data_IF_543406330611
#
_entry.id   IF_543406330611
#
_cell.length_a   1.000
_cell.length_b   1.000
_cell.length_c   1.000
_cell.angle_alpha   90.00
_cell.angle_beta   90.00
_cell.angle_gamma   90.00
#
_symmetry.space_group_name_H-M   'P 1'
#
loop_
_entity.id
_entity.type
_entity.pdbx_description
1 polymer ?
#
# COMPACT_ATOMS: atom_id res chain seq x y z
N UNK A 1 10.39 19.61 28.04
CA UNK A 1 10.61 19.03 28.95
C UNK A 1 11.15 17.28 28.40
N UNK A 2 12.42 17.16 28.50
CA UNK A 2 13.18 15.87 28.23
C UNK A 2 12.16 14.45 28.66
N UNK A 3 11.84 14.06 27.63
CA UNK A 3 10.81 12.76 27.70
C UNK A 3 12.41 11.44 27.63
N UNK A 4 12.91 11.24 28.74
CA UNK A 4 13.24 9.91 29.12
C UNK A 4 12.71 8.50 28.43
N UNK A 5 13.46 7.69 27.55
CA UNK A 5 12.63 6.72 27.56
C UNK A 5 12.63 5.70 28.46
N UNK A 6 11.21 5.60 28.98
CA UNK A 6 10.87 4.45 29.38
C UNK A 6 11.64 3.21 28.78
N UNK A 7 12.52 2.16 29.67
CA UNK A 7 13.01 0.70 28.78
C UNK A 7 11.98 -0.22 29.83
N UNK A 8 10.98 -0.79 29.00
CA UNK A 8 9.68 -1.97 29.17
C UNK A 8 10.78 -2.99 29.49
N UNK A 9 11.65 -3.18 30.50
CA UNK A 9 11.81 -4.55 30.72
C UNK A 9 10.99 -5.47 30.68
N UNK A 10 10.48 -6.43 29.40
CA UNK A 10 10.21 -7.57 29.11
C UNK A 10 11.59 -8.35 29.41
N UNK A 11 10.79 -9.77 29.99
CA UNK A 11 12.06 -10.78 30.37
C UNK A 11 12.41 -11.39 29.21
N UNK A 12 13.91 -11.92 29.44
CA UNK A 12 15.34 -12.45 28.83
C UNK A 12 15.04 -13.41 27.49
N UNK A 13 14.64 -12.96 26.50
CA UNK A 13 15.41 -13.90 25.75
C UNK A 13 17.02 -13.37 25.06
N UNK A 14 17.55 -14.86 24.93
CA UNK A 14 19.18 -13.71 24.53
C UNK A 14 18.71 -13.10 23.06
N UNK A 15 18.33 -12.14 23.19
CA UNK A 15 18.22 -11.34 21.61
C UNK A 15 19.44 -11.85 20.83
N UNK A 16 18.83 -11.45 19.45
CA UNK A 16 19.78 -11.75 18.34
C UNK A 16 21.43 -10.90 18.73
N UNK A 17 22.83 -11.66 18.47
CA UNK A 17 24.06 -11.14 18.55
C UNK A 17 24.09 -9.83 18.18
N UNK A 18 24.56 -8.83 18.81
CA UNK A 18 24.95 -7.44 18.80
C UNK A 18 25.17 -7.09 17.20
N UNK A 19 26.11 -8.23 16.50
CA UNK A 19 26.05 -7.38 14.75
C UNK A 19 24.95 -7.50 14.09
N UNK A 20 23.83 -8.88 14.61
CA UNK A 20 23.01 -9.25 13.51
C UNK A 20 21.87 -7.82 13.09
N UNK A 21 22.14 -7.12 14.01
CA UNK A 21 20.95 -6.01 13.95
C UNK A 21 21.29 -4.46 14.14
N UNK A 22 21.87 -3.88 13.50
CA UNK A 22 22.56 -2.27 13.97
C UNK A 22 21.29 -1.54 13.70
N UNK A 23 21.01 -0.40 14.25
CA UNK A 23 19.71 0.53 14.08
C UNK A 23 21.27 1.67 14.03
N UNK A 24 20.60 2.46 12.76
CA UNK A 24 21.27 3.21 12.35
C UNK A 24 20.02 4.52 12.17
N UNK A 25 19.64 5.38 12.94
CA UNK A 25 18.76 6.18 12.29
C UNK A 25 19.19 7.46 11.40
N UNK A 26 19.01 7.50 10.40
CA UNK A 26 18.86 8.81 9.47
C UNK A 26 18.32 9.42 9.05
N UNK A 27 18.16 10.63 8.77
CA UNK A 27 17.08 11.55 8.33
C UNK A 27 17.33 11.96 6.76
N UNK A 28 16.38 10.98 5.85
CA UNK A 28 16.31 11.57 4.51
C UNK A 28 17.09 10.66 3.53
N UNK A 29 16.98 10.27 2.09
CA UNK A 29 17.85 10.05 1.88
C UNK A 29 19.29 9.98 2.39
N UNK A 30 20.05 9.49 2.85
CA UNK A 30 21.49 9.18 3.08
C UNK A 30 21.78 8.60 1.83
N UNK A 31 22.49 9.28 0.50
CA UNK A 31 23.02 8.69 -0.76
C UNK A 31 23.58 7.71 -0.17
N UNK A 32 23.49 6.42 -0.80
CA UNK A 32 24.38 5.51 -1.24
C UNK A 32 26.34 6.01 -1.58
N UNK A 33 26.32 7.07 -0.49
CA UNK A 33 27.35 7.69 -1.05
C UNK A 33 28.58 6.82 -0.86
N UNK A 34 29.59 7.51 -2.09
CA UNK A 34 30.62 7.01 -1.96
C UNK A 34 31.46 6.96 -0.83
N UNK A 35 31.60 6.35 0.13
CA UNK A 35 33.04 5.96 1.15
C UNK A 35 34.00 5.55 0.62
N UNK A 36 35.47 6.64 0.32
CA UNK A 36 36.54 5.94 -0.40
C UNK A 36 37.42 5.04 0.61
N UNK A 37 36.66 3.71 0.72
CA UNK A 37 37.82 2.34 0.39
C UNK A 37 36.83 1.34 -0.05
N UNK A 38 37.94 0.44 -0.51
CA UNK A 38 36.88 -1.07 -1.09
C UNK A 38 36.98 -1.88 0.02
N UNK A 39 38.13 -1.94 1.26
CA UNK A 39 38.52 -2.52 2.35
C UNK A 39 38.08 -2.50 3.39
N UNK A 40 37.26 -1.62 4.10
CA UNK A 40 36.37 -1.37 5.29
C UNK A 40 35.02 -0.90 5.68
N UNK A 41 34.06 -1.33 4.40
CA UNK A 41 32.45 -1.26 4.94
C UNK A 41 31.68 -2.66 4.32
N UNK A 42 31.02 -3.06 4.69
CA UNK A 42 30.43 -4.30 3.85
C UNK A 42 29.16 -4.11 2.93
N UNK A 43 29.47 -4.29 1.66
CA UNK A 43 28.65 -4.06 1.10
C UNK A 43 27.26 -4.63 0.67
N UNK A 44 26.35 -3.95 0.38
CA UNK A 44 24.95 -4.68 0.48
C UNK A 44 24.78 -5.46 -0.66
N UNK A 45 24.35 -7.09 0.35
CA UNK A 45 23.99 -8.41 -0.87
C UNK A 45 22.61 -7.79 -1.21
N UNK A 46 21.61 -7.38 -0.60
CA UNK A 46 20.40 -7.25 -0.73
C UNK A 46 19.84 -5.80 -0.20
N UNK A 47 18.59 -4.95 -0.50
CA UNK A 47 18.38 -3.78 -0.31
C UNK A 47 16.70 -3.93 -0.34
N UNK A 48 15.78 -3.87 1.34
CA UNK A 48 14.45 -3.64 2.08
C UNK A 48 14.14 -2.34 1.66
N UNK A 49 12.92 -1.97 0.76
CA UNK A 49 12.79 -0.58 1.26
C UNK A 49 10.64 -0.65 1.09
N UNK A 50 10.42 0.24 1.85
CA UNK A 50 9.02 0.29 2.31
C UNK A 50 8.71 2.17 2.11
N UNK A 51 8.69 2.69 0.98
CA UNK A 51 8.10 3.94 1.12
C UNK A 51 7.59 4.17 -0.63
N UNK A 52 7.74 5.65 -0.61
CA UNK A 52 6.89 6.22 -1.90
C UNK A 52 7.78 5.56 -3.37
N UNK A 53 7.12 5.15 -4.53
CA UNK A 53 7.37 4.63 -5.94
C UNK A 53 8.75 5.38 -6.27
N UNK A 54 8.80 6.64 -6.22
CA UNK A 54 10.03 7.86 -6.70
C UNK A 54 11.46 7.20 -5.75
N UNK A 55 11.09 7.08 -4.44
CA UNK A 55 12.35 7.04 -3.54
C UNK A 55 12.92 5.02 -4.02
N UNK A 56 12.21 4.44 -4.48
CA UNK A 56 12.69 3.04 -4.55
C UNK A 56 13.37 3.11 -6.05
N UNK A 57 12.41 3.76 -7.12
CA UNK A 57 13.13 4.14 -8.32
C UNK A 57 14.46 5.06 -8.23
N UNK A 58 14.63 5.84 -7.36
CA UNK A 58 16.07 6.25 -7.26
C UNK A 58 16.94 5.82 -6.77
N UNK A 59 16.94 4.84 -5.77
CA UNK A 59 17.67 3.67 -5.76
C UNK A 59 18.20 3.00 -6.06
N UNK A 60 16.86 2.05 -7.34
CA UNK A 60 17.14 1.38 -8.08
C UNK A 60 18.22 2.18 -9.20
N UNK A 61 18.43 3.22 -9.14
CA UNK A 61 19.25 3.86 -10.19
C UNK A 61 20.29 4.16 -9.77
N UNK A 62 20.87 4.43 -8.38
CA UNK A 62 22.05 4.48 -7.60
C UNK A 62 22.61 3.35 -7.70
N UNK A 63 22.09 1.76 -7.71
CA UNK A 63 22.56 0.29 -7.50
C UNK A 63 23.39 0.12 -9.16
N UNK A 64 22.12 0.68 -10.10
CA UNK A 64 22.46 0.40 -11.46
C UNK A 64 23.92 1.34 -11.57
N UNK A 65 23.94 2.40 -11.45
CA UNK A 65 25.39 3.57 -11.34
C UNK A 65 26.02 2.67 -11.18
N UNK A 66 26.20 1.89 -9.82
CA UNK A 66 27.43 1.38 -8.74
C UNK A 66 27.96 0.30 -9.02
N UNK A 67 27.05 -0.30 -10.02
CA UNK A 67 27.37 -2.14 -10.34
C UNK A 67 28.66 -2.51 -10.42
N UNK A 68 29.38 -2.26 -11.20
CA UNK A 68 30.86 -2.30 -11.39
C UNK A 68 31.48 -2.43 -9.75
N UNK A 69 31.03 -1.56 -8.43
CA UNK A 69 31.62 -1.78 -7.56
C UNK A 69 31.56 -3.18 -6.78
N UNK A 70 30.45 -3.36 -6.74
CA UNK A 70 29.85 -4.83 -6.35
C UNK A 70 30.36 -5.69 -6.55
N UNK A 71 30.13 -6.91 -5.26
CA UNK A 71 30.82 -7.96 -5.27
C UNK A 71 30.09 -8.90 -6.07
N UNK A 72 28.51 -8.80 -5.64
CA UNK A 72 27.10 -9.28 -6.04
C UNK A 72 26.43 -8.81 -6.52
N UNK A 73 25.50 -9.09 -7.13
CA UNK A 73 24.43 -8.39 -7.63
C UNK A 73 23.51 -7.71 -6.39
N UNK A 74 23.34 -6.91 -6.12
CA UNK A 74 22.41 -6.62 -5.27
C UNK A 74 20.63 -6.67 -5.36
N UNK A 75 20.30 -7.07 -4.37
CA UNK A 75 18.78 -7.51 -4.65
C UNK A 75 17.83 -6.38 -4.19
N UNK A 76 17.18 -6.00 -4.87
CA UNK A 76 15.84 -4.81 -4.43
C UNK A 76 14.95 -5.88 -3.99
N UNK A 77 14.07 -5.27 -2.69
CA UNK A 77 12.71 -5.51 -2.55
C UNK A 77 11.73 -3.99 -2.12
N UNK A 78 10.62 -3.89 -2.76
CA UNK A 78 10.41 -2.78 -2.54
C UNK A 78 8.59 -2.79 -2.80
N UNK A 79 8.08 -2.55 -1.60
CA UNK A 79 6.71 -1.87 -1.31
C UNK A 79 6.16 -0.88 -1.03
N UNK A 80 5.39 0.27 -2.54
CA UNK A 80 5.68 1.06 -3.27
C UNK A 80 4.46 1.74 -2.91
N UNK A 81 3.45 1.84 -2.32
CA UNK A 81 2.02 2.70 -1.93
C UNK A 81 1.02 1.89 -2.81
N UNK A 82 0.08 2.67 -2.56
CA UNK A 82 -1.60 2.30 -4.08
C UNK A 82 -2.44 3.21 -3.66
N UNK A 83 -3.22 3.12 -5.22
CA UNK A 83 -4.39 4.03 -5.25
C UNK A 83 -5.52 3.05 -5.19
N UNK A 84 -5.58 2.51 -4.06
CA UNK A 84 -6.63 1.46 -3.63
C UNK A 84 -8.08 1.47 -4.44
N UNK A 85 -8.83 0.54 -4.85
CA UNK A 85 -10.34 0.83 -4.70
C UNK A 85 -10.91 0.16 -4.27
N UNK A 86 -12.22 0.48 -3.84
CA UNK A 86 -13.52 -0.49 -3.86
C UNK A 86 -14.36 -0.16 -5.27
N UNK A 87 -14.91 -1.43 -5.80
CA UNK A 87 -15.86 -1.43 -6.85
C UNK A 87 -17.40 -1.85 -6.09
N UNK A 88 -17.93 -1.57 -6.40
CA UNK A 88 -19.20 -1.90 -5.96
C UNK A 88 -20.60 -1.97 -7.40
N UNK A 89 -21.05 -3.51 -7.26
CA UNK A 89 -21.66 -3.80 -8.37
C UNK A 89 -23.55 -3.30 -7.57
N UNK A 90 -24.60 -3.18 -8.58
CA UNK A 90 -25.93 -3.29 -8.01
C UNK A 90 -26.12 -4.25 -7.52
N UNK A 91 -25.89 -5.65 -7.12
CA UNK A 91 -25.76 -6.37 -6.31
C UNK A 91 -25.35 -6.84 -4.93
N UNK A 92 -24.36 -5.68 -4.63
CA UNK A 92 -24.11 -5.30 -3.17
C UNK A 92 -24.67 -5.36 -2.26
N UNK A 93 -24.34 -5.60 -1.40
CA UNK A 93 -24.61 -5.60 0.42
C UNK A 93 -24.45 -4.23 0.49
N UNK A 94 -25.26 -3.01 0.63
CA UNK A 94 -25.02 -1.71 1.01
C UNK A 94 -24.22 -1.75 2.47
N UNK A 95 -24.57 -2.43 3.26
CA UNK A 95 -24.23 -2.26 4.81
C UNK A 95 -22.87 -2.56 4.77
N UNK A 96 -22.45 -3.56 3.99
CA UNK A 96 -21.05 -4.07 3.87
C UNK A 96 -20.36 -3.11 2.98
N UNK A 97 -20.76 -2.30 2.05
CA UNK A 97 -19.97 -1.55 1.21
C UNK A 97 -19.69 -0.27 2.34
N UNK A 98 -21.05 0.52 2.65
CA UNK A 98 -20.36 1.43 3.34
C UNK A 98 -19.60 1.32 5.04
N UNK A 99 -19.78 0.06 5.75
CA UNK A 99 -18.87 -0.04 6.60
C UNK A 99 -17.32 -0.40 6.48
N UNK A 100 -17.34 -1.31 5.35
CA UNK A 100 -16.14 -1.54 4.77
C UNK A 100 -15.38 -0.53 3.80
N UNK A 101 -15.86 0.03 3.61
CA UNK A 101 -15.31 1.56 2.65
C UNK A 101 -14.65 2.47 3.84
N UNK A 102 -16.09 3.03 5.21
CA UNK A 102 -15.09 3.73 6.32
C UNK A 102 -14.12 3.22 6.75
N UNK A 103 -14.13 2.27 7.25
CA UNK A 103 -12.92 1.58 7.63
C UNK A 103 -11.71 2.01 6.69
N UNK A 104 -11.93 1.53 5.72
CA UNK A 104 -10.71 1.50 4.30
C UNK A 104 -10.52 2.66 4.59
N UNK A 105 -11.16 3.40 3.99
CA UNK A 105 -10.40 5.03 3.58
C UNK A 105 -9.99 5.71 4.92
N UNK A 106 -10.46 5.31 6.26
CA UNK A 106 -10.29 6.49 7.04
C UNK A 106 -9.70 5.55 8.19
N UNK A 107 -9.65 4.09 8.79
CA UNK A 107 -8.69 3.42 9.62
C UNK A 107 -7.49 4.06 9.97
N UNK A 108 -6.64 5.02 11.21
CA UNK A 108 -5.27 5.10 11.26
C UNK A 108 -5.43 6.42 9.86
N UNK A 109 -5.93 7.08 9.88
CA UNK A 109 -6.39 8.72 8.93
C UNK A 109 -5.82 7.79 7.47
N UNK A 110 -6.34 6.94 7.02
CA UNK A 110 -5.97 6.64 5.65
C UNK A 110 -4.41 6.51 5.32
N UNK A 111 -3.82 6.55 6.71
CA UNK A 111 -2.15 6.27 6.33
C UNK A 111 -1.78 5.01 6.02
N UNK A 112 -2.28 4.21 5.30
CA UNK A 112 -2.07 2.63 4.85
C UNK A 112 -2.01 2.82 3.35
N UNK A 113 -0.85 1.76 3.06
CA UNK A 113 -0.44 1.55 1.70
C UNK A 113 -1.95 0.98 1.32
N UNK A 114 -2.87 0.22 1.76
CA UNK A 114 -3.93 -0.32 1.43
C UNK A 114 -5.37 0.71 1.18
N UNK A 115 -5.21 1.46 2.05
CA UNK A 115 -6.50 2.55 2.41
C UNK A 115 -7.22 2.82 0.81
N UNK A 116 -8.42 2.21 0.64
CA UNK A 116 -9.44 2.65 -0.16
C UNK A 116 -9.19 4.44 -0.63
N UNK A 117 -9.18 4.66 -1.27
CA UNK A 117 -9.35 6.10 -1.51
C UNK A 117 -9.96 6.82 -3.01
N UNK A 118 -10.68 5.26 -3.76
CA UNK A 118 -11.41 5.68 -4.58
C UNK A 118 -12.61 4.68 -4.66
N UNK A 119 -14.03 5.27 -4.40
CA UNK A 119 -14.62 4.26 -4.61
C UNK A 119 -15.55 4.21 -5.88
N UNK A 120 -16.13 3.18 -6.38
CA UNK A 120 -16.80 3.29 -8.04
C UNK A 120 -18.38 2.57 -7.73
N UNK A 121 -19.61 3.90 -7.75
CA UNK A 121 -20.77 3.18 -7.22
C UNK A 121 -21.59 3.25 -8.31
N UNK A 122 -22.68 2.07 -8.48
CA UNK A 122 -23.86 2.18 -9.53
C UNK A 122 -24.71 3.32 -9.11
N UNK A 123 -25.05 3.98 -10.29
CA UNK A 123 -26.14 4.92 -10.09
C UNK A 123 -27.28 4.53 -9.09
N UNK A 124 -28.05 3.55 -9.56
CA UNK A 124 -28.99 2.66 -8.93
C UNK A 124 -28.87 2.68 -7.47
N UNK A 125 -28.04 2.41 -6.52
CA UNK A 125 -27.40 2.52 -5.12
C UNK A 125 -26.80 3.36 -4.85
N UNK A 126 -26.10 4.05 -5.65
CA UNK A 126 -26.11 5.82 -5.14
C UNK A 126 -26.62 6.44 -4.20
N UNK A 127 -27.96 6.99 -4.50
CA UNK A 127 -28.65 7.41 -3.12
C UNK A 127 -28.68 6.81 -2.15
N UNK A 128 -28.74 5.70 -1.89
CA UNK A 128 -28.65 4.90 -0.47
C UNK A 128 -27.28 4.73 0.12
N UNK A 129 -26.37 4.85 -0.70
CA UNK A 129 -25.01 4.55 -0.58
C UNK A 129 -24.31 6.10 0.46
N UNK A 130 -25.01 6.93 -0.42
CA UNK A 130 -24.52 8.49 -0.11
C UNK A 130 -25.41 8.54 0.70
N UNK A 131 -26.62 8.50 1.21
CA UNK A 131 -27.28 8.85 2.74
C UNK A 131 -26.50 8.21 3.87
N UNK A 132 -26.28 7.20 3.78
CA UNK A 132 -25.28 6.13 4.63
C UNK A 132 -24.04 6.56 4.96
N UNK A 133 -23.57 6.77 3.85
CA UNK A 133 -22.14 7.14 3.95
C UNK A 133 -21.89 8.49 5.02
N UNK A 134 -22.71 9.52 4.29
CA UNK A 134 -23.06 10.96 5.26
C UNK A 134 -23.57 10.88 6.74
N UNK A 135 -24.24 9.87 6.91
CA UNK A 135 -24.71 9.70 8.44
C UNK A 135 -24.06 9.15 8.67
N UNK A 136 -23.21 7.91 8.97
CA UNK A 136 -21.98 7.36 9.64
C UNK A 136 -20.59 8.43 9.73
N UNK A 137 -20.49 9.07 8.77
CA UNK A 137 -19.70 10.41 8.53
C UNK A 137 -19.67 10.95 10.07
N UNK A 138 -20.98 11.91 10.40
CA UNK A 138 -21.59 12.47 11.06
C UNK A 138 -21.23 11.84 12.63
N UNK A 139 -21.13 10.50 12.61
CA UNK A 139 -20.47 9.89 14.08
C UNK A 139 -19.03 9.66 13.80
N UNK A 140 -18.13 10.05 13.14
CA UNK A 140 -16.60 9.57 12.97
C UNK A 140 -16.27 10.41 14.28
N UNK A 141 -15.37 9.73 15.20
CA UNK A 141 -14.76 10.46 16.17
C UNK A 141 -13.15 11.21 15.93
N UNK A 142 -12.81 12.18 15.69
CA UNK A 142 -11.33 12.12 15.72
C UNK A 142 -10.90 13.05 16.61
N UNK A 143 -9.91 12.49 17.39
CA UNK A 143 -9.07 13.25 18.41
C UNK A 143 -8.01 12.70 19.30
N UNK A 144 -7.48 12.49 20.46
CA UNK A 144 -6.59 11.90 20.92
C UNK A 144 -6.95 10.46 21.61
N UNK A 145 -5.89 9.82 20.89
CA UNK A 145 -6.22 7.88 20.73
C UNK A 145 -6.04 7.55 22.47
N UNK A 146 -4.92 8.39 22.85
CA UNK A 146 -4.76 7.54 24.54
C UNK A 146 -6.17 8.56 25.54
N UNK A 147 -6.30 9.33 25.20
CA UNK A 147 -7.18 9.88 26.17
C UNK A 147 -9.21 9.55 26.00
N UNK A 148 -9.51 9.14 24.61
CA UNK A 148 -10.74 8.77 24.39
C UNK A 148 -10.41 7.59 23.37
N UNK A 149 -10.91 6.54 23.80
CA UNK A 149 -10.46 5.27 23.08
C UNK A 149 -12.22 4.89 22.51
N UNK A 150 -12.60 6.40 22.35
CA UNK A 150 -14.26 6.12 21.55
C UNK A 150 -13.53 6.88 20.16
N UNK A 151 -12.28 7.32 20.23
CA UNK A 151 -11.70 7.59 18.98
C UNK A 151 -11.35 6.90 17.78
N UNK A 152 -12.24 7.54 16.73
CA UNK A 152 -11.85 5.97 15.62
C UNK A 152 -10.85 5.90 14.91
N UNK A 153 -10.26 7.28 14.84
CA UNK A 153 -8.39 7.74 13.64
C UNK A 153 -8.16 9.12 14.38
N UNK A 154 -6.86 9.49 14.68
CA UNK A 154 -6.44 10.15 14.84
C UNK A 154 -5.58 11.27 14.32
N UNK A 155 -4.43 12.42 14.65
CA UNK A 155 -3.71 12.95 13.04
C UNK A 155 -3.00 12.46 12.80
N UNK A 156 -2.64 13.23 11.58
CA UNK A 156 -1.98 12.24 10.16
C UNK A 156 -0.77 12.59 11.35
N UNK A 157 0.56 11.88 9.98
CA UNK A 157 1.93 11.54 11.13
C UNK A 157 2.46 12.57 11.42
N UNK A 158 2.56 13.41 10.40
CA UNK A 158 3.75 15.12 10.19
C UNK A 158 3.19 15.70 9.86
N UNK A 159 3.88 17.14 9.98
CA UNK A 159 3.46 18.61 8.57
C UNK A 159 3.57 18.71 7.21
N UNK A 160 4.42 17.48 6.87
CA UNK A 160 4.68 17.28 5.58
C UNK A 160 3.27 16.45 5.11
N UNK A 161 2.46 15.28 5.58
CA UNK A 161 1.45 14.81 5.35
C UNK A 161 0.41 15.95 5.46
N UNK A 162 -0.02 16.83 6.49
CA UNK A 162 -0.88 17.58 6.68
C UNK A 162 -0.55 18.68 5.67
N UNK A 163 0.40 19.11 5.61
CA UNK A 163 0.41 20.52 4.07
C UNK A 163 0.03 19.47 2.94
N UNK A 164 0.46 18.13 2.77
CA UNK A 164 -0.03 17.52 1.44
C UNK A 164 -1.78 17.19 1.44
N UNK A 165 -1.63 16.85 2.26
CA UNK A 165 -3.45 16.76 2.54
C UNK A 165 -4.27 17.77 2.32
N UNK A 166 -3.90 18.71 2.82
CA UNK A 166 -4.63 20.38 3.13
C UNK A 166 -4.68 20.95 1.73
N UNK A 167 -3.28 20.33 0.73
CA UNK A 167 -3.43 21.12 -0.75
C UNK A 167 -4.38 20.00 -1.98
N UNK A 168 -4.71 18.32 -1.17
CA UNK A 168 -5.89 17.78 -1.79
C UNK A 168 -7.47 18.34 -1.79
N UNK A 169 -7.49 19.04 -0.04
CA UNK A 169 -8.46 19.26 0.14
C UNK A 169 -8.85 20.65 -0.45
N UNK A 170 -7.87 21.57 -0.83
CA UNK A 170 -7.84 23.11 -1.38
C UNK A 170 -8.44 22.13 -2.92
N UNK A 171 -7.39 21.47 -3.27
CA UNK A 171 -7.71 21.04 -4.85
C UNK A 171 -9.31 20.49 -5.24
N UNK A 172 -9.44 19.88 -4.02
CA UNK A 172 -10.96 18.92 -3.94
C UNK A 172 -12.23 20.51 -3.98
N UNK A 173 -11.45 21.49 -3.72
CA UNK A 173 -12.81 23.08 -3.58
C UNK A 173 -13.10 23.75 -4.90
N UNK A 174 -11.55 23.67 -5.39
CA UNK A 174 -11.46 24.29 -6.62
C UNK A 174 -11.78 24.05 -8.14
N UNK A 175 -11.41 22.31 -8.12
CA UNK A 175 -12.15 21.68 -9.33
C UNK A 175 -13.35 21.70 -9.69
N UNK A 176 -13.81 21.86 -10.67
CA UNK A 176 -15.23 21.90 -11.26
C UNK A 176 -15.88 20.27 -11.00
N UNK A 177 -15.04 19.27 -11.90
CA UNK A 177 -15.36 18.55 -11.82
C UNK A 177 -15.62 17.70 -10.33
N UNK A 178 -15.20 17.85 -9.00
CA UNK A 178 -15.10 17.55 -7.88
C UNK A 178 -16.39 18.28 -7.09
N UNK A 179 -16.81 17.51 -6.37
CA UNK A 179 -17.85 18.05 -5.21
C UNK A 179 -17.45 17.45 -3.67
N UNK A 180 -17.23 18.28 -2.89
CA UNK A 180 -16.80 17.49 -1.17
C UNK A 180 -18.30 17.45 -0.67
N UNK A 181 -18.80 16.45 -0.05
CA UNK A 181 -20.34 16.07 0.24
C UNK A 181 -20.08 15.66 2.06
N UNK A 182 -18.38 15.68 2.47
CA UNK A 182 -18.57 15.93 3.73
C UNK A 182 -17.21 16.23 3.91
N UNK A 183 -16.85 16.40 5.65
CA UNK A 183 -15.76 16.82 6.10
C UNK A 183 -14.79 18.04 5.53
N UNK A 184 -13.40 17.76 4.80
CA UNK A 184 -12.65 18.60 4.30
C UNK A 184 -11.70 19.67 5.47
N UNK A 185 -12.16 20.04 6.52
CA UNK A 185 -11.77 21.08 7.37
C UNK A 185 -10.67 19.97 8.21
N UNK A 186 -9.40 20.94 8.07
CA UNK A 186 -8.07 20.58 8.70
C UNK A 186 -7.82 21.92 10.11
N UNK A 187 -7.21 20.95 11.31
CA UNK A 187 -6.68 21.98 11.41
C UNK A 187 -5.03 21.55 12.42
N UNK A 188 -4.24 22.36 12.09
CA UNK A 188 -2.62 21.95 13.13
C UNK A 188 -2.45 22.68 14.15
N UNK A 189 -3.07 23.12 14.61
CA UNK A 189 -2.67 23.97 16.05
C UNK A 189 -2.53 23.45 16.88
N UNK A 190 -2.75 22.52 17.69
CA UNK A 190 -2.59 21.75 18.72
C UNK A 190 -2.26 19.88 18.00
N UNK A 191 -2.31 19.37 16.96
CA UNK A 191 -2.06 18.04 16.24
C UNK A 191 -2.46 18.35 14.89
N UNK A 192 -1.79 17.51 14.30
CA UNK A 192 -1.86 17.44 12.68
C UNK A 192 -3.49 16.57 12.09
N UNK A 193 -4.64 17.31 12.61
CA UNK A 193 -5.51 16.85 12.40
C UNK A 193 -6.67 16.90 11.19
N UNK A 194 -6.61 15.90 10.58
CA UNK A 194 -7.43 16.08 9.14
C UNK A 194 -8.89 15.37 9.23
N UNK A 195 -10.17 16.06 8.96
CA UNK A 195 -11.80 15.78 9.09
C UNK A 195 -11.33 14.41 8.04
N UNK A 196 -12.49 13.40 8.53
CA UNK A 196 -12.69 12.40 7.01
C UNK A 196 -13.34 13.09 5.81
N UNK A 197 -12.76 12.77 4.86
CA UNK A 197 -13.75 13.65 3.37
C UNK A 197 -14.03 12.87 2.65
N UNK A 198 -15.08 13.04 2.34
CA UNK A 198 -15.83 12.27 0.92
C UNK A 198 -15.85 13.70 -0.06
N UNK A 199 -15.26 12.39 -1.15
CA UNK A 199 -15.66 13.59 -2.16
C UNK A 199 -16.11 12.84 -3.83
N UNK A 200 -17.45 13.89 -4.24
CA UNK A 200 -17.80 13.13 -5.50
C UNK A 200 -16.89 13.57 -6.54
N UNK A 201 -16.75 12.78 -7.52
CA UNK A 201 -15.79 12.99 -8.91
C UNK A 201 -16.48 13.10 -10.15
N UNK A 202 -17.45 13.65 -11.01
CA UNK A 202 -17.63 13.09 -12.11
C UNK A 202 -16.73 12.84 -13.21
N UNK A 203 -15.54 13.01 -13.37
CA UNK A 203 -14.56 12.90 -14.29
C UNK A 203 -13.76 11.56 -13.42
N UNK A 204 -13.57 9.95 -13.76
CA UNK A 204 -12.72 9.13 -13.44
C UNK A 204 -11.47 9.46 -13.90
N UNK A 205 -10.76 10.43 -14.26
CA UNK A 205 -9.73 10.40 -14.46
C UNK A 205 -8.95 11.39 -13.54
N UNK A 206 -9.52 12.07 -12.98
CA UNK A 206 -9.11 13.45 -12.22
C UNK A 206 -7.82 12.84 -11.35
N UNK A 207 -6.65 14.08 -11.37
CA UNK A 207 -5.29 13.64 -10.29
C UNK A 207 -5.92 13.23 -9.28
N UNK A 208 -6.92 13.26 -8.58
CA UNK A 208 -7.34 12.67 -6.95
C UNK A 208 -7.88 11.39 -7.16
N UNK A 209 -8.18 10.73 -8.24
CA UNK A 209 -8.31 9.36 -8.34
C UNK A 209 -7.13 8.84 -9.31
N UNK A 210 -5.70 9.40 -9.41
CA UNK A 210 -4.63 8.65 -9.93
C UNK A 210 -3.28 8.94 -8.64
N UNK A 211 -3.24 9.86 -8.36
CA UNK A 211 -2.37 10.01 -7.29
C UNK A 211 -2.42 10.16 -5.58
N UNK A 212 -1.22 9.28 -4.55
CA UNK A 212 -1.58 8.59 -3.57
C UNK A 212 -1.65 9.75 -2.40
N UNK A 213 -2.77 10.20 -1.83
CA UNK A 213 -2.66 11.29 -0.85
C UNK A 213 -1.89 10.68 0.40
N UNK A 214 -1.95 9.76 0.66
CA UNK A 214 -1.98 9.05 2.44
C UNK A 214 -2.96 9.83 3.01
N UNK A 215 -3.89 9.63 3.57
CA UNK A 215 -4.50 11.12 4.39
C UNK A 215 -6.14 10.33 4.46
N UNK A 216 -7.18 11.12 4.64
CA UNK A 216 -8.23 10.70 5.00
C UNK A 216 -9.30 11.42 3.89
N UNK A 217 -9.01 11.02 2.65
CA UNK A 217 -9.38 11.24 1.75
C UNK A 217 -10.42 10.22 0.73
N UNK A 218 -11.65 10.22 0.83
CA UNK A 218 -12.33 9.14 -0.15
C UNK A 218 -13.03 9.90 -1.52
N UNK A 219 -12.41 9.37 -2.80
CA UNK A 219 -12.99 9.85 -3.76
C UNK A 219 -13.79 8.96 -4.29
N UNK A 220 -15.36 9.15 -4.76
CA UNK A 220 -16.37 8.49 -4.94
C UNK A 220 -17.04 8.85 -6.50
N UNK A 221 -16.77 8.11 -7.83
CA UNK A 221 -17.24 8.33 -8.88
C UNK A 221 -18.54 7.28 -9.51
N UNK A 222 -19.63 7.92 -9.90
CA UNK A 222 -20.99 7.63 -9.81
C UNK A 222 -20.60 6.74 -11.10
N UNK A 223 -21.05 5.28 -11.88
CA UNK A 223 -20.84 5.09 -13.48
C UNK A 223 -22.70 4.43 -12.96
N UNK A 224 -23.11 4.83 -14.43
CA UNK A 224 -24.55 4.11 -15.13
C UNK A 224 -24.30 2.83 -14.94
N UNK A 225 -25.08 2.15 -14.05
CA UNK A 225 -25.42 0.23 -14.14
C UNK A 225 -25.28 -0.83 -14.86
N UNK A 226 -25.75 0.04 -15.92
CA UNK A 226 -25.11 -0.60 -17.63
C UNK A 226 -23.92 -1.07 -18.19
N UNK A 227 -22.88 0.07 -17.36
CA UNK A 227 -22.28 0.21 -17.87
C UNK A 227 -20.57 0.05 -16.91
N UNK A 228 -21.14 -1.16 -16.18
CA UNK A 228 -19.94 -1.95 -14.89
C UNK A 228 -18.82 -2.34 -15.44
N UNK A 229 -19.10 -2.35 -16.68
CA UNK A 229 -17.91 -3.75 -17.40
C UNK A 229 -16.66 -2.26 -17.84
N UNK A 230 -17.45 -1.44 -18.29
CA UNK A 230 -16.40 -0.39 -19.11
C UNK A 230 -15.89 0.77 -17.65
N UNK A 231 -16.79 0.26 -16.83
CA UNK A 231 -16.09 0.90 -15.41
C UNK A 231 -14.92 0.02 -14.87
N UNK A 232 -14.93 -1.77 -15.03
CA UNK A 232 -14.18 -2.14 -14.26
C UNK A 232 -12.85 -2.30 -14.96
N UNK A 233 -12.70 -1.54 -16.60
CA UNK A 233 -12.06 -0.84 -17.20
C UNK A 233 -10.86 -0.21 -16.72
N UNK A 234 -11.93 0.72 -16.20
CA UNK A 234 -11.46 2.47 -15.97
C UNK A 234 -10.77 1.74 -14.54
N UNK A 235 -11.24 1.05 -13.84
CA UNK A 235 -10.77 0.78 -12.25
C UNK A 235 -9.34 0.33 -12.43
N UNK A 236 -9.27 -0.58 -13.70
CA UNK A 236 -7.88 -1.12 -14.50
C UNK A 236 -7.14 -0.30 -14.76
N UNK A 237 -7.14 0.61 -15.39
CA UNK A 237 -6.43 1.55 -16.45
C UNK A 237 -5.65 3.15 -15.77
N UNK A 238 -7.21 3.48 -14.57
CA UNK A 238 -6.68 4.81 -14.68
C UNK A 238 -5.47 5.29 -13.94
N UNK A 239 -4.63 4.14 -12.96
CA UNK A 239 -3.78 4.14 -12.29
C UNK A 239 -2.57 3.64 -12.47
N UNK A 240 -1.29 3.96 -12.37
CA UNK A 240 0.02 3.39 -12.04
C UNK A 240 -0.05 2.17 -11.21
N UNK A 241 -0.69 2.11 -10.33
CA UNK A 241 -0.51 1.17 -8.78
C UNK A 241 -1.55 -0.07 -9.49
N UNK A 242 -0.71 -1.08 -8.60
CA UNK A 242 -1.54 -2.67 -8.39
C UNK A 242 -1.46 -3.23 -7.34
N UNK A 243 -1.82 -2.39 -6.07
CA UNK A 243 -1.71 -2.78 -4.47
C UNK A 243 -2.64 -3.71 -4.06
N UNK A 244 -3.82 -3.02 -3.96
CA UNK A 244 -5.07 -3.65 -2.94
C UNK A 244 -6.16 -3.35 -4.05
N UNK A 245 -7.70 -3.84 -3.68
CA UNK A 245 -8.82 -3.44 -4.24
C UNK A 245 -9.94 -4.43 -3.88
N UNK A 246 -10.87 -3.89 -4.12
CA UNK A 246 -12.15 -4.99 -3.34
C UNK A 246 -12.98 -4.92 -4.26
N UNK A 247 -13.77 -6.10 -4.85
CA UNK A 247 -15.25 -5.83 -5.36
C UNK A 247 -16.42 -6.13 -4.59
N UNK A 248 -17.47 -5.68 -4.49
CA UNK A 248 -18.86 -5.95 -3.88
C UNK A 248 -19.71 -6.64 -4.56
N UNK A 249 -20.16 -7.57 -4.53
CA UNK A 249 -21.35 -8.08 -5.99
C UNK A 249 -21.83 -9.49 -4.76
N UNK A 250 -23.20 -10.03 -4.80
CA UNK A 250 -23.39 -11.31 -4.56
C UNK A 250 -23.78 -11.74 -5.96
N UNK A 251 -23.46 -11.30 -6.85
CA UNK A 251 -23.93 -12.40 -8.57
C UNK A 251 -22.53 -12.49 -8.24
N UNK A 252 -22.56 -13.83 -8.62
CA UNK A 252 -21.65 -15.34 -8.74
C UNK A 252 -20.89 -14.70 -10.10
N UNK A 253 -21.50 -14.28 -11.29
CA UNK A 253 -21.11 -14.34 -13.16
C UNK A 253 -20.15 -12.98 -12.83
N UNK A 254 -20.86 -11.81 -12.41
CA UNK A 254 -20.05 -10.74 -11.98
C UNK A 254 -18.31 -10.85 -11.40
N UNK A 255 -18.82 -11.18 -10.13
CA UNK A 255 -17.71 -11.73 -9.15
C UNK A 255 -16.88 -12.35 -9.86
N UNK A 256 -16.65 -13.25 -10.93
CA UNK A 256 -15.71 -13.82 -11.85
C UNK A 256 -15.45 -13.01 -13.00
N UNK A 257 -16.04 -12.26 -13.66
CA UNK A 257 -15.87 -11.54 -14.35
C UNK A 257 -14.84 -10.35 -14.37
N UNK A 258 -15.38 -9.89 -12.75
CA UNK A 258 -14.83 -8.58 -12.45
C UNK A 258 -13.40 -9.00 -12.02
N UNK A 259 -13.00 -10.73 -11.32
CA UNK A 259 -12.15 -10.96 -10.85
C UNK A 259 -11.46 -11.59 -12.09
N UNK A 260 -11.73 -11.80 -13.07
CA UNK A 260 -10.97 -11.78 -14.75
C UNK A 260 -10.08 -10.57 -14.88
N UNK A 261 -11.05 -9.75 -14.98
CA UNK A 261 -10.52 -8.51 -15.58
C UNK A 261 -9.77 -7.41 -14.95
N UNK A 262 -10.05 -7.35 -13.55
CA UNK A 262 -9.37 -6.65 -12.18
C UNK A 262 -7.85 -7.64 -12.03
N UNK A 263 -7.23 -8.63 -12.40
CA UNK A 263 -6.54 -9.91 -12.48
C UNK A 263 -5.09 -9.13 -12.05
N UNK A 264 -4.88 -7.69 -12.47
CA UNK A 264 -3.62 -7.21 -12.43
C UNK A 264 -3.77 -6.07 -11.93
N UNK A 265 -4.86 -5.47 -11.15
CA UNK A 265 -5.11 -4.04 -10.56
C UNK A 265 -4.90 -4.28 -9.66
N UNK A 266 -5.10 -5.86 -8.78
CA UNK A 266 -4.83 -5.40 -7.21
C UNK A 266 -3.72 -6.88 -6.69
N UNK A 267 -2.85 -7.04 -6.31
CA UNK A 267 -1.75 -8.30 -5.68
C UNK A 267 -2.43 -8.50 -4.38
N UNK A 268 -3.31 -7.91 -3.65
CA UNK A 268 -4.01 -8.02 -2.60
C UNK A 268 -6.06 -7.71 -2.87
N UNK A 269 -6.83 -8.81 -3.81
CA UNK A 269 -7.94 -8.77 -4.42
C UNK A 269 -9.17 -9.20 -3.42
N UNK A 270 -10.18 -8.21 -2.97
CA UNK A 270 -11.06 -9.05 -1.46
C UNK A 270 -12.41 -9.07 -2.47
N UNK A 271 -12.79 -9.73 -2.21
CA UNK A 271 -14.76 -10.05 -2.27
C UNK A 271 -15.32 -9.74 -1.15
N UNK A 272 -16.26 -8.73 -1.40
CA UNK A 272 -17.11 -8.40 -0.24
C UNK A 272 -16.77 -8.18 1.23
N UNK A 273 -15.14 -7.55 1.11
CA UNK A 273 -14.37 -7.28 2.05
C UNK A 273 -13.63 -6.29 1.94
N UNK A 274 -13.17 -4.80 2.60
CA UNK A 274 -12.56 -3.98 2.81
C UNK A 274 -10.81 -4.83 2.41
N UNK A 275 -10.59 -3.52 1.50
CA UNK A 275 -9.33 -3.39 1.00
C UNK A 275 -8.26 -3.55 1.94
N UNK A 276 -8.37 -3.67 3.55
CA UNK A 276 -7.46 -3.37 4.18
C UNK A 276 -7.20 -4.79 4.98
N UNK A 277 -6.34 -4.60 6.36
CA UNK A 277 -5.65 -5.72 7.11
C UNK A 277 -5.53 -7.13 7.09
N UNK A 278 -4.52 -6.82 5.95
CA UNK A 278 -4.08 -8.38 5.41
C UNK A 278 -3.25 -8.78 6.52
N UNK A 279 -3.45 -10.13 6.59
CA UNK A 279 -2.86 -11.14 7.89
C UNK A 279 -1.81 -11.84 7.83
N UNK A 280 -0.57 -11.98 8.27
CA UNK A 280 0.23 -12.47 8.12
C UNK A 280 -0.20 -14.35 8.09
N UNK A 281 0.52 -15.03 7.01
CA UNK A 281 0.05 -16.66 6.42
C UNK A 281 -1.74 -17.22 6.30
N UNK A 282 -2.09 -15.85 6.18
CA UNK A 282 -3.58 -15.93 5.45
C UNK A 282 -3.70 -15.06 4.38
N UNK A 283 -3.15 -13.70 3.75
CA UNK A 283 -3.48 -12.66 3.04
C UNK A 283 -2.07 -12.15 2.40
N UNK A 284 -0.55 -12.86 1.85
CA UNK A 284 0.55 -12.51 1.71
C UNK A 284 0.24 -10.81 1.25
N UNK A 285 0.66 -9.94 1.75
CA UNK A 285 0.65 -8.61 0.96
C UNK A 285 1.82 -8.52 0.10
N UNK A 286 1.15 -7.27 -0.99
CA UNK A 286 1.87 -7.22 -2.31
C UNK A 286 1.50 -6.91 -3.14
N UNK A 287 1.71 -6.10 -4.40
CA UNK A 287 1.75 -6.14 -5.45
C UNK A 287 2.47 -5.44 -6.55
N UNK A 288 1.96 -5.26 -7.72
CA UNK A 288 3.02 -5.44 -8.87
C UNK A 288 3.04 -3.91 -9.51
N UNK A 289 3.17 -3.50 -10.66
CA UNK A 289 2.93 -2.29 -11.64
C UNK A 289 3.89 -1.17 -10.51
N UNK A 290 3.48 0.15 -10.54
CA UNK A 290 4.48 0.92 -9.18
C UNK A 290 3.79 0.87 -8.13
N UNK A 291 3.38 -0.40 -7.61
CA UNK A 291 3.06 -0.78 -5.99
C UNK A 291 4.22 -1.48 -5.25
N UNK A 292 5.27 -2.21 -6.66
CA UNK A 292 5.89 -2.40 -6.05
C UNK A 292 7.15 -3.74 -6.46
N UNK A 293 8.20 -4.77 -6.22
CA UNK A 293 8.20 -5.57 -6.50
C UNK A 293 7.31 -7.28 -6.53
N UNK A 294 6.91 -7.12 -5.92
CA UNK A 294 5.87 -8.16 -5.17
C UNK A 294 6.29 -9.13 -3.92
N UNK A 295 6.84 -9.13 -3.48
CA UNK A 295 8.12 -10.12 -2.95
C UNK A 295 6.94 -10.81 -1.93
N UNK A 296 5.93 -10.64 -2.03
CA UNK A 296 4.77 -11.19 -0.89
C UNK A 296 5.23 -11.26 0.47
N UNK A 297 5.33 -10.08 1.45
CA UNK A 297 6.01 -10.60 3.11
C UNK A 297 4.78 -11.09 3.85
N UNK A 298 4.86 -11.65 4.66
CA UNK A 298 3.90 -12.66 5.18
C UNK A 298 3.61 -14.18 4.52
N UNK A 299 4.12 -14.26 3.49
CA UNK A 299 4.06 -15.37 2.47
C UNK A 299 5.20 -16.16 2.57
N UNK A 300 5.02 -17.74 2.32
CA UNK A 300 6.23 -18.55 2.19
C UNK A 300 7.45 -18.41 1.70
N UNK A 301 7.06 -17.90 0.79
CA UNK A 301 8.54 -17.31 -0.34
C UNK A 301 8.97 -16.09 -0.04
N UNK A 302 8.33 -15.35 0.69
CA UNK A 302 9.64 -13.87 1.02
C UNK A 302 10.43 -14.27 1.39
N UNK A 303 10.98 -15.42 2.28
CA UNK A 303 12.38 -15.33 2.70
C UNK A 303 13.39 -15.54 1.25
N UNK A 304 12.55 -15.90 0.34
CA UNK A 304 13.55 -16.76 -0.67
C UNK A 304 14.85 -15.38 -1.25
N UNK A 305 13.70 -14.02 -1.01
CA UNK A 305 14.64 -13.16 -1.87
C UNK A 305 15.66 -12.99 -0.72
N UNK A 306 16.11 -13.39 0.64
CA UNK A 306 17.02 -13.59 0.94
C UNK A 306 18.06 -14.68 1.55
N UNK A 307 17.90 -15.47 0.69
CA UNK A 307 18.89 -16.74 0.49
C UNK A 307 19.59 -16.71 -0.80
N UNK A 308 20.69 -17.15 -1.00
CA UNK A 308 21.24 -17.76 -2.51
C UNK A 308 21.70 -18.87 -2.09
N UNK A 309 20.93 -20.29 -2.45
CA UNK A 309 21.19 -21.65 -2.42
C UNK A 309 22.32 -21.52 -3.26
N UNK A 310 23.14 -22.82 -2.29
CA UNK A 310 24.11 -23.75 -2.95
C UNK A 310 23.70 -25.24 -2.59
N UNK A 311 23.91 -25.74 -3.97
CA UNK A 311 24.06 -26.94 -3.91
C UNK A 311 25.11 -28.03 -3.93
N UNK A 312 25.18 -28.97 -3.29
CA UNK A 312 26.59 -29.63 -2.95
C UNK A 312 26.22 -31.33 -3.16
N UNK A 313 27.22 -31.66 -4.68
CA UNK A 313 26.75 -33.13 -4.94
C UNK A 313 28.42 -33.54 -4.56
N UNK A 314 28.52 -34.56 -3.69
CA UNK A 314 29.55 -35.47 -3.63
C UNK A 314 29.55 -36.75 -4.22
N UNK A 315 30.36 -36.93 -4.92
CA UNK A 315 30.32 -37.72 -5.63
C UNK A 315 31.50 -40.09 -4.94
N UNK A 316 30.52 -40.38 -4.53
CA UNK A 316 31.24 -41.74 -3.74
C UNK A 316 32.29 -42.65 -4.53
N UNK A 317 32.12 -42.82 -5.72
CA UNK A 317 33.27 -43.84 -6.81
C UNK A 317 34.01 -42.80 -7.78
N UNK A 318 35.45 -43.33 -7.76
CA UNK A 318 36.52 -42.38 -8.82
C UNK A 318 35.41 -42.13 -10.18
N UNK A 319 35.63 -41.14 -10.74
CA UNK A 319 35.53 -41.09 -12.22
C UNK A 319 36.12 -41.64 -12.98
N UNK A 320 35.45 -42.25 -14.00
CA UNK A 320 36.05 -43.38 -15.03
C UNK A 320 36.87 -42.60 -16.22
N UNK A 321 37.22 -43.67 -17.44
CA UNK A 321 37.61 -42.43 -18.31
C UNK A 321 36.89 -41.50 -18.58
N UNK A 322 37.72 -40.39 -19.37
CA UNK A 322 36.99 -39.05 -19.87
C UNK A 322 35.93 -39.49 -21.42
N UNK A 323 36.57 -40.43 -21.79
CA UNK A 323 35.83 -40.97 -22.84
C UNK A 323 33.94 -41.93 -22.82
N UNK A 324 33.65 -41.53 -23.69
CA UNK A 324 32.26 -41.87 -23.79
C UNK A 324 32.18 -42.87 -24.41
N UNK A 325 31.60 -44.04 -24.18
CA UNK A 325 30.96 -45.52 -24.87
C UNK A 325 31.39 -45.37 -26.58
N UNK A 326 30.51 -44.40 -27.00
CA UNK A 326 29.90 -44.29 -28.50
C UNK A 326 31.44 -43.20 -29.17
N UNK A 327 32.14 -43.52 -28.42
CA UNK A 327 34.03 -42.91 -29.20
C UNK A 327 34.49 -43.71 -30.05
N UNK A 328 33.72 -44.92 -29.93
CA UNK A 328 34.67 -46.20 -30.00
C UNK A 328 33.63 -46.97 -31.45
#
# INVERSE_FOLDING_TARGET
>A
MAVTPARLLLGCDPGPPPWAFRPLPLVGAAPLSPRPSPSQEPQPGSLTVSSGFSTFKHLWKQVAQNLDRFRTFPRLAGECGGKNFHFVHRSADVDSVVSGTLRSAFEYGGQKCSACSRLYVPRSLWPQIKGRLLEEHGRIKVGDPAEDFGTFFSAVIDAKSFGRIRKWLEHARSSPSLTVLAGGKCDDSVGYFVEPCIVESKDPQEPIMKEEIFGPVLTVYVYPDDQYKETLRLVDSTTSYGLTGAVFAQDKDVVQEATRMLRNAAGNFYINDKSTGSVVGQQPFGGARASGTNDKPGGPHYILRWTSPQVIKETHAPLGDWRYSYMH
#
